data_IF_501479834261
#
_entry.id   IF_501479834261
#
_cell.length_a   1.000
_cell.length_b   1.000
_cell.length_c   1.000
_cell.angle_alpha   90.00
_cell.angle_beta   90.00
_cell.angle_gamma   90.00
#
_symmetry.space_group_name_H-M   'P 1'
#
loop_
_entity.id
_entity.type
_entity.pdbx_description
1 polymer ?
#
# COMPACT_ATOMS: atom_id res chain seq x y z
N UNK A 1 16.86 30.78 -13.72
CA UNK A 1 15.42 30.52 -13.08
C UNK A 1 15.32 28.61 -12.93
N UNK A 2 16.34 28.14 -12.59
CA UNK A 2 16.26 26.62 -12.41
C UNK A 2 16.52 26.56 -10.81
N UNK A 3 16.89 27.18 -9.95
CA UNK A 3 17.39 27.02 -8.49
C UNK A 3 16.28 26.91 -7.64
N UNK A 4 15.12 27.91 -7.89
CA UNK A 4 13.45 27.65 -7.07
C UNK A 4 12.70 26.68 -7.81
N UNK A 5 12.79 25.74 -8.78
CA UNK A 5 12.20 24.40 -8.96
C UNK A 5 12.44 23.42 -8.05
N UNK A 6 14.07 23.39 -7.61
CA UNK A 6 14.50 22.50 -6.72
C UNK A 6 14.05 22.23 -5.54
N UNK A 7 14.31 23.72 -4.88
CA UNK A 7 13.81 23.77 -3.20
C UNK A 7 11.87 23.67 -3.19
N UNK A 8 11.41 23.96 -4.45
CA UNK A 8 9.94 23.68 -4.38
C UNK A 8 10.13 22.41 -4.29
N UNK A 9 10.55 21.05 -4.83
CA UNK A 9 10.97 20.00 -5.12
C UNK A 9 10.50 19.43 -3.75
N UNK A 10 11.66 20.03 -3.00
CA UNK A 10 11.73 19.24 -1.59
C UNK A 10 10.98 19.97 -0.18
N UNK A 11 10.15 21.25 -1.17
CA UNK A 11 9.12 21.34 -0.01
C UNK A 11 7.97 20.21 -0.25
N UNK A 12 7.86 20.04 -1.40
CA UNK A 12 7.48 19.34 -1.72
C UNK A 12 7.15 17.62 -0.73
N UNK A 13 8.62 17.63 -0.92
CA UNK A 13 8.39 15.78 -0.29
C UNK A 13 8.28 16.27 1.12
N UNK A 14 9.12 16.81 1.45
CA UNK A 14 8.34 17.90 3.30
C UNK A 14 7.16 17.92 3.52
N UNK A 15 6.48 17.91 2.29
CA UNK A 15 5.04 18.01 3.01
C UNK A 15 4.36 17.33 2.44
N UNK A 16 5.05 16.13 2.11
CA UNK A 16 4.12 14.77 1.91
C UNK A 16 4.65 13.92 2.81
N UNK A 17 6.05 13.77 3.34
CA UNK A 17 6.18 13.41 4.98
C UNK A 17 5.30 14.07 5.83
N UNK A 18 4.85 14.79 6.68
CA UNK A 18 4.22 15.55 6.94
C UNK A 18 3.27 14.97 6.81
N UNK A 19 2.02 15.14 5.48
CA UNK A 19 0.61 14.50 5.68
C UNK A 19 0.87 13.07 5.80
N UNK A 20 1.68 12.21 5.49
CA UNK A 20 1.50 11.20 5.86
C UNK A 20 1.58 10.59 7.07
N UNK A 21 2.25 11.52 8.13
CA UNK A 21 1.76 11.04 9.42
C UNK A 21 0.09 11.42 10.42
N UNK A 22 -0.48 12.07 9.09
CA UNK A 22 -1.72 12.60 9.46
C UNK A 22 -2.48 11.79 8.74
N UNK A 23 -2.39 10.90 8.20
CA UNK A 23 -2.88 9.66 6.81
C UNK A 23 -2.91 8.66 7.80
N UNK A 24 -1.64 8.11 8.66
CA UNK A 24 -1.25 6.92 9.29
C UNK A 24 -2.41 6.93 10.45
N UNK A 25 -1.82 7.83 11.01
CA UNK A 25 -2.68 8.21 12.28
C UNK A 25 -4.64 8.03 11.84
N UNK A 26 -4.78 8.39 10.97
CA UNK A 26 -6.37 8.49 10.28
C UNK A 26 -6.82 6.76 9.96
N UNK A 27 -5.42 6.04 9.77
CA UNK A 27 -5.80 4.93 9.59
C UNK A 27 -6.55 3.76 9.99
N UNK A 28 -6.56 2.18 9.57
CA UNK A 28 -7.12 1.37 10.55
C UNK A 28 -6.19 0.71 10.23
N UNK A 29 -5.77 0.41 12.12
CA UNK A 29 -5.01 -0.30 12.53
C UNK A 29 -5.52 -1.47 12.93
N UNK A 30 -5.04 -2.83 12.65
CA UNK A 30 -5.72 -3.92 13.05
C UNK A 30 -4.39 -5.19 12.86
N UNK A 31 -4.95 -6.33 13.32
CA UNK A 31 -3.67 -7.49 13.90
C UNK A 31 -3.92 -8.34 12.40
N UNK A 32 -2.93 -8.70 11.84
CA UNK A 32 -2.67 -10.08 10.59
C UNK A 32 -2.00 -10.96 11.14
N UNK A 33 -1.43 -12.04 10.71
CA UNK A 33 -0.63 -13.17 10.79
C UNK A 33 1.07 -12.58 10.83
N UNK A 34 1.20 -11.51 9.91
CA UNK A 34 2.47 -11.07 10.25
C UNK A 34 2.51 -10.03 11.13
N UNK A 35 1.42 -9.57 11.79
CA UNK A 35 1.82 -8.59 12.93
C UNK A 35 0.61 -7.45 12.70
N UNK A 36 1.25 -6.25 13.80
CA UNK A 36 0.53 -4.88 13.71
C UNK A 36 0.54 -4.94 12.24
N UNK A 37 -0.89 -4.39 11.65
CA UNK A 37 -1.13 -3.64 10.24
C UNK A 37 -1.88 -2.95 9.96
N UNK A 38 -1.45 -1.95 9.04
CA UNK A 38 -2.11 -0.79 8.38
C UNK A 38 -2.79 -0.76 7.41
N UNK A 39 -4.00 -0.47 7.11
CA UNK A 39 -4.95 -0.02 6.30
C UNK A 39 -5.61 1.64 5.70
N UNK A 40 -4.68 2.23 4.59
CA UNK A 40 -5.25 3.66 4.79
C UNK A 40 -5.75 3.38 3.57
N UNK A 41 -6.86 4.63 3.00
CA UNK A 41 -7.14 5.70 2.09
C UNK A 41 -6.13 6.65 1.85
N UNK A 42 -4.92 6.97 0.85
CA UNK A 42 -4.46 7.80 0.75
C UNK A 42 -4.06 7.87 -0.81
N UNK A 43 -3.92 9.36 -1.20
CA UNK A 43 -2.81 9.50 -2.88
C UNK A 43 -1.51 9.97 -2.69
N UNK A 44 -0.99 9.93 -0.96
CA UNK A 44 0.47 9.81 -1.04
C UNK A 44 1.56 8.39 -0.64
N UNK A 45 2.26 8.14 -1.42
CA UNK A 45 2.84 6.95 -1.42
C UNK A 45 3.59 7.25 -0.40
N UNK A 46 4.18 7.89 0.21
CA UNK A 46 5.39 8.23 1.33
C UNK A 46 4.46 7.53 2.67
N UNK A 47 3.29 7.47 3.32
CA UNK A 47 2.45 7.33 3.87
C UNK A 47 3.15 5.28 4.02
N UNK A 48 3.30 4.72 3.01
CA UNK A 48 3.56 3.01 3.16
C UNK A 48 4.97 3.24 3.63
N UNK A 49 6.20 3.85 2.97
CA UNK A 49 7.03 3.91 3.66
C UNK A 49 7.68 4.04 4.57
N UNK A 50 6.95 5.29 5.49
CA UNK A 50 6.55 5.64 6.83
C UNK A 50 6.29 4.82 7.78
N UNK A 51 5.05 4.08 7.46
CA UNK A 51 3.52 3.16 8.14
C UNK A 51 5.12 1.99 8.66
N UNK A 52 5.74 1.36 7.44
CA UNK A 52 6.47 0.15 7.99
C UNK A 52 7.71 0.89 8.95
N UNK A 53 8.60 2.26 8.43
CA UNK A 53 9.27 2.67 9.39
C UNK A 53 8.82 2.54 11.20
N UNK A 54 7.89 3.39 10.93
CA UNK A 54 7.02 3.26 12.48
C UNK A 54 6.53 2.02 13.05
N UNK A 55 7.01 0.68 12.44
CA UNK A 55 6.92 -0.49 12.96
C UNK A 55 5.59 -1.20 12.80
N UNK A 56 4.80 -0.91 11.52
CA UNK A 56 4.03 -2.16 11.23
C UNK A 56 4.36 -2.84 10.28
N UNK A 57 4.38 -3.93 10.31
CA UNK A 57 4.77 -5.03 9.32
C UNK A 57 3.82 -5.42 8.13
N UNK A 58 2.83 -5.05 8.18
CA UNK A 58 1.88 -4.68 6.45
C UNK A 58 1.24 -3.98 6.64
N UNK A 59 1.05 -2.62 5.29
CA UNK A 59 0.71 -2.09 4.77
C UNK A 59 -0.09 -2.12 3.63
N UNK A 60 -1.43 -1.76 3.83
CA UNK A 60 -2.27 -1.93 2.44
C UNK A 60 -2.80 -0.45 2.19
N UNK A 61 -2.25 -0.12 1.52
CA UNK A 61 -2.88 1.35 0.88
C UNK A 61 -3.61 1.59 -0.26
N UNK A 62 -4.60 1.91 -0.47
CA UNK A 62 -5.65 2.19 -1.37
C UNK A 62 -5.73 3.35 -2.24
N UNK A 63 -5.78 4.08 -3.00
CA UNK A 63 -5.88 5.33 -3.94
C UNK A 63 -7.93 5.45 -3.61
N UNK A 64 -7.85 6.39 -3.16
CA UNK A 64 -9.60 6.92 -2.95
C UNK A 64 -10.41 6.68 -4.43
N UNK A 65 -9.78 7.58 -5.01
CA UNK A 65 -10.31 8.05 -6.71
C UNK A 65 -10.11 7.02 -7.62
N UNK A 66 -8.95 6.35 -7.99
CA UNK A 66 -8.77 5.61 -8.98
C UNK A 66 -8.69 4.08 -8.47
N UNK A 67 -8.40 3.89 -7.35
CA UNK A 67 -8.78 2.38 -6.52
C UNK A 67 -7.27 1.32 -6.38
N UNK A 68 -5.97 2.18 -7.18
CA UNK A 68 -4.88 1.47 -7.25
C UNK A 68 -4.33 1.12 -5.76
N UNK A 69 -3.98 -0.27 -5.65
CA UNK A 69 -3.74 -0.65 -4.15
C UNK A 69 -2.04 -1.09 -4.68
N UNK A 70 -1.69 -0.93 -3.23
CA UNK A 70 -0.31 -1.43 -2.47
C UNK A 70 -0.72 -1.91 -1.48
N UNK A 71 0.32 -3.00 -1.69
CA UNK A 71 0.40 -4.23 -0.23
C UNK A 71 1.81 -4.59 -0.31
N UNK A 72 2.37 -3.93 0.86
CA UNK A 72 3.77 -3.86 1.47
C UNK A 72 3.74 -4.02 2.64
N UNK A 73 5.49 -5.29 2.95
CA UNK A 73 6.05 -5.53 4.31
C UNK A 73 7.44 -4.98 4.33
N UNK A 74 7.44 -5.30 5.57
CA UNK A 74 9.25 -4.81 5.63
C UNK A 74 9.66 -6.03 5.20
N UNK A 75 11.14 -5.91 4.41
CA UNK A 75 12.02 -6.74 3.55
C UNK A 75 12.99 -7.26 4.69
N UNK A 76 11.68 -8.26 5.06
CA UNK A 76 12.20 -9.55 6.12
C UNK A 76 11.82 -10.61 5.72
N UNK A 77 12.70 -12.04 5.57
CA UNK A 77 12.47 -12.72 5.49
C UNK A 77 11.30 -13.80 5.90
N UNK A 78 10.68 -13.32 7.26
CA UNK A 78 9.59 -13.69 7.83
C UNK A 78 8.64 -13.57 7.37
N UNK A 79 8.45 -12.35 6.68
CA UNK A 79 7.23 -11.84 6.10
C UNK A 79 7.35 -12.33 4.74
N UNK A 80 5.49 -12.74 4.35
CA UNK A 80 5.72 -12.91 2.74
C UNK A 80 4.42 -12.84 2.33
N UNK A 81 3.97 -11.70 1.24
CA UNK A 81 2.33 -11.65 1.00
C UNK A 81 1.76 -12.90 0.17
N UNK A 82 2.71 -14.00 0.02
CA UNK A 82 2.35 -15.16 -1.00
C UNK A 82 0.82 -15.24 -0.41
N UNK A 83 0.21 -15.65 0.52
CA UNK A 83 -1.17 -15.98 1.10
C UNK A 83 -1.59 -14.98 0.74
N UNK A 84 -1.44 -13.82 1.33
CA UNK A 84 -2.61 -12.36 1.25
C UNK A 84 -2.71 -12.40 -1.14
N UNK A 85 -1.91 -12.32 -1.79
CA UNK A 85 -1.56 -12.74 -3.09
C UNK A 85 -2.65 -13.96 -3.36
N UNK A 86 -2.35 -14.92 -3.29
CA UNK A 86 -3.06 -16.09 -3.57
C UNK A 86 -4.48 -15.51 -3.63
N UNK A 87 -5.17 -15.26 -2.13
CA UNK A 87 -6.26 -15.52 -1.85
C UNK A 87 -6.95 -13.97 -2.55
N UNK A 88 -6.34 -13.20 -2.55
CA UNK A 88 -6.84 -11.94 -3.64
C UNK A 88 -7.08 -12.71 -4.90
N UNK A 89 -6.26 -13.20 -5.79
CA UNK A 89 -6.34 -14.30 -6.91
C UNK A 89 -7.47 -14.89 -6.88
N UNK A 90 -7.49 -15.13 -5.95
CA UNK A 90 -9.19 -16.29 -5.62
C UNK A 90 -10.86 -15.19 -6.15
N UNK A 91 -10.14 -14.47 -5.53
CA UNK A 91 -11.65 -13.56 -5.38
C UNK A 91 -11.71 -12.60 -6.74
N UNK A 92 -10.93 -11.60 -7.15
CA UNK A 92 -10.21 -10.62 -8.12
C UNK A 92 -10.07 -11.16 -8.90
N UNK A 93 -10.91 -11.66 -10.28
CA UNK A 93 -10.50 -11.93 -11.28
C UNK A 93 -9.86 -10.99 -12.43
N UNK A 94 -10.02 -9.78 -12.01
CA UNK A 94 -10.13 -8.58 -13.15
C UNK A 94 -8.96 -7.36 -12.57
N UNK A 95 -8.85 -7.08 -11.95
CA UNK A 95 -7.57 -6.46 -11.39
C UNK A 95 -6.46 -6.96 -11.92
N UNK A 96 -5.32 -5.58 -12.67
CA UNK A 96 -4.19 -5.87 -12.85
C UNK A 96 -3.21 -6.28 -11.95
N UNK A 97 -3.03 -7.43 -11.35
CA UNK A 97 -2.46 -7.61 -9.98
C UNK A 97 -0.61 -7.85 -10.37
N UNK A 98 0.37 -7.63 -9.79
CA UNK A 98 1.63 -7.87 -10.03
C UNK A 98 1.99 -8.33 -8.48
N UNK A 99 2.96 -9.41 -7.74
CA UNK A 99 3.35 -9.54 -7.16
C UNK A 99 4.93 -9.89 -7.09
N UNK A 100 5.84 -8.99 -6.60
CA UNK A 100 7.07 -8.96 -6.54
C UNK A 100 7.94 -10.12 -6.33
N UNK A 101 8.62 -10.15 -6.93
CA UNK A 101 9.73 -11.84 -6.35
C UNK A 101 10.34 -11.69 -5.24
N UNK A 102 10.35 -10.35 -4.74
CA UNK A 102 10.60 -10.25 -3.71
C UNK A 102 9.69 -10.74 -1.88
N UNK A 103 8.25 -10.98 -2.50
CA UNK A 103 7.27 -11.34 -1.49
C UNK A 103 6.71 -10.41 -0.99
N UNK A 104 7.56 -9.29 -0.36
CA UNK A 104 7.07 -8.22 0.18
C UNK A 104 6.49 -7.29 -0.74
N UNK A 105 6.47 -7.05 -2.11
CA UNK A 105 5.38 -6.03 -2.21
C UNK A 105 4.51 -6.80 -3.43
N UNK A 106 2.65 -6.27 -3.65
CA UNK A 106 1.57 -6.97 -3.98
C UNK A 106 1.32 -5.42 -4.56
N UNK A 107 1.62 -5.44 -5.82
CA UNK A 107 1.06 -3.57 -6.64
C UNK A 107 -0.03 -4.30 -7.59
N UNK A 108 -0.96 -3.19 -7.49
CA UNK A 108 -2.41 -3.49 -8.50
C UNK A 108 -2.57 -1.84 -8.89
N UNK A 109 -2.67 -2.16 -10.33
CA UNK A 109 -2.70 -0.81 -11.02
C UNK A 109 -1.03 -0.01 -11.41
N UNK A 110 -1.11 1.19 -12.70
CA UNK A 110 0.33 1.94 -12.31
C UNK A 110 -0.58 3.22 -12.81
N UNK A 111 -0.07 4.20 -12.89
CA UNK A 111 -0.31 5.49 -13.64
C UNK A 111 0.36 5.64 -14.75
N UNK A 112 1.06 4.93 -14.98
CA UNK A 112 2.21 4.96 -15.76
C UNK A 112 1.61 4.11 -17.17
N UNK A 113 1.04 2.95 -16.75
CA UNK A 113 0.01 1.94 -17.76
C UNK A 113 -1.46 1.89 -17.84
N UNK A 114 -1.58 2.80 -19.24
CA UNK A 114 -3.18 2.60 -18.86
C UNK A 114 -4.20 1.62 -18.89
N UNK A 115 -3.28 0.66 -19.43
CA UNK A 115 -4.66 -0.85 -19.80
C UNK A 115 -4.44 -1.46 -18.43
N UNK A 116 -3.75 -1.02 -17.20
CA UNK A 116 -3.92 -1.64 -16.33
C UNK A 116 -4.88 -1.47 -15.35
N UNK A 117 -5.79 -2.45 -14.75
CA UNK A 117 -6.94 -2.74 -14.64
C UNK A 117 -6.94 -2.54 -12.77
N UNK A 118 -7.75 -0.95 -12.13
CA UNK A 118 -7.99 -1.42 -10.81
C UNK A 118 -8.38 -2.69 -10.34
N UNK A 119 -8.40 -3.00 -8.90
CA UNK A 119 -8.96 -4.11 -8.27
C UNK A 119 -10.19 -3.43 -7.62
N UNK A 120 -11.40 -3.94 -7.88
CA UNK A 120 -12.51 -4.01 -7.60
C UNK A 120 -12.87 -4.28 -6.08
N UNK A 121 -11.81 -5.10 -5.77
CA UNK A 121 -12.20 -4.88 -3.64
C UNK A 121 -11.67 -4.02 -3.59
N UNK A 122 -12.80 -3.46 -2.39
CA UNK A 122 -12.56 -2.11 -1.33
C UNK A 122 -11.71 -2.62 -0.19
N UNK A 123 -11.13 -1.28 0.49
CA UNK A 123 -10.33 -1.58 0.78
C UNK A 123 -10.61 -2.76 2.30
N UNK A 124 -11.83 -2.19 2.87
CA UNK A 124 -12.63 -3.38 3.54
C UNK A 124 -12.55 -5.19 3.79
N UNK A 125 -12.67 -5.04 1.99
CA UNK A 125 -12.66 -6.58 1.70
C UNK A 125 -10.97 -6.97 1.67
N UNK A 126 -10.18 -6.04 1.57
CA UNK A 126 -8.72 -6.82 1.15
C UNK A 126 -8.50 -6.87 3.18
N UNK A 127 -8.91 -5.67 3.69
CA UNK A 127 -8.50 -6.37 5.31
C UNK A 127 -9.16 -7.53 5.72
N UNK A 128 -10.42 -7.95 5.11
CA UNK A 128 -10.90 -9.12 5.49
C UNK A 128 -10.34 -10.47 5.09
N UNK A 129 -9.60 -9.95 4.07
CA UNK A 129 -8.56 -11.26 3.90
C UNK A 129 -7.64 -11.44 3.92
N UNK A 130 -6.72 -10.56 4.63
CA UNK A 130 -5.92 -10.55 5.24
C UNK A 130 -6.06 -11.13 6.85
N UNK A 131 -7.24 -10.90 7.19
CA UNK A 131 -7.89 -11.29 8.71
C UNK A 131 -8.14 -12.99 8.27
N UNK A 132 -8.27 -13.66 7.64
CA UNK A 132 -8.87 -14.72 7.17
C UNK A 132 -7.96 -15.75 6.77
N UNK A 133 -6.46 -15.49 7.00
CA UNK A 133 -5.58 -16.13 6.72
C UNK A 133 -4.98 -16.51 8.64
N UNK A 134 -4.41 -17.87 9.09
CA UNK A 134 -3.98 -17.83 9.46
C UNK A 134 -2.61 -18.19 9.76
#
# INVERSE_FOLDING_TARGET
>A
MPIFQLLEAVLIVFKNKVNAEEEIKNGFVFQSYLGKSLAIESKNEEAVKLALKKGFALVVRRHPEVGFTRIKTLPDKKFSLKKIYENILKIDKKGSWFFHISEHMLLNGSSGNPKLVPTSLSLNKIIEIVKSIR
#
